data_IF_935644340668
#
_entry.id   IF_935644340668
#
_cell.length_a   1.000
_cell.length_b   1.000
_cell.length_c   1.000
_cell.angle_alpha   90.00
_cell.angle_beta   90.00
_cell.angle_gamma   90.00
#
_symmetry.space_group_name_H-M   'P 1'
#
loop_
_entity.id
_entity.type
_entity.pdbx_description
1 polymer ?
#
# COMPACT_ATOMS: atom_id res chain seq x y z
N UNK A 1 5.37 22.82 -5.45
CA UNK A 1 5.64 21.91 -4.86
C UNK A 1 5.69 20.55 -6.05
N UNK A 2 6.60 19.94 -6.55
CA UNK A 2 6.89 19.27 -7.60
C UNK A 2 6.24 17.94 -7.37
N UNK A 3 5.26 17.90 -8.65
CA UNK A 3 3.96 16.73 -8.21
C UNK A 3 4.32 15.31 -8.44
N UNK A 4 5.58 14.92 -8.20
CA UNK A 4 6.11 13.85 -8.05
C UNK A 4 6.91 13.26 -6.45
N UNK A 5 6.80 14.50 -5.68
CA UNK A 5 7.27 13.98 -4.09
C UNK A 5 5.65 14.54 -3.48
N UNK A 6 4.44 14.91 -4.22
CA UNK A 6 3.06 15.29 -3.54
C UNK A 6 2.23 14.22 -3.45
N UNK A 7 2.82 13.56 -5.03
CA UNK A 7 2.52 11.63 -5.42
C UNK A 7 3.04 10.52 -4.79
N UNK A 8 4.38 10.60 -4.44
CA UNK A 8 5.47 9.47 -3.17
C UNK A 8 4.55 9.74 -1.86
N UNK A 9 4.27 10.79 -0.75
CA UNK A 9 3.16 11.04 0.77
C UNK A 9 2.35 10.13 -0.16
N UNK A 10 1.17 10.34 -0.48
CA UNK A 10 -0.06 9.87 -1.12
C UNK A 10 -0.09 8.54 -1.47
N UNK A 11 0.90 7.75 -2.33
CA UNK A 11 1.07 6.56 -2.34
C UNK A 11 1.28 5.76 -0.73
N UNK A 12 2.30 6.23 -0.40
CA UNK A 12 2.72 5.75 0.86
C UNK A 12 1.45 5.33 1.93
N UNK A 13 0.53 6.59 2.16
CA UNK A 13 0.01 6.61 3.03
C UNK A 13 -1.61 6.87 2.85
N UNK A 14 -1.62 6.12 1.28
CA UNK A 14 -2.96 5.52 1.24
C UNK A 14 -3.71 4.76 1.99
N UNK A 15 -5.24 4.37 1.80
CA UNK A 15 -5.81 3.11 2.10
C UNK A 15 -5.09 1.55 2.05
N UNK A 16 -4.95 0.80 2.60
CA UNK A 16 -4.68 -0.79 2.05
C UNK A 16 -5.59 -1.08 2.10
N UNK A 17 -5.60 -2.16 1.38
CA UNK A 17 -6.50 -3.50 0.65
C UNK A 17 -5.36 -4.75 0.99
N UNK A 18 -5.91 -5.60 1.75
CA UNK A 18 -5.44 -6.96 1.84
C UNK A 18 -5.95 -7.74 0.39
N UNK A 19 -5.27 -8.91 0.41
CA UNK A 19 -5.64 -9.35 -0.81
C UNK A 19 -4.75 -11.06 -0.31
N UNK A 20 -5.67 -12.24 -0.82
CA UNK A 20 -5.25 -13.33 -1.00
C UNK A 20 -5.74 -13.94 -2.38
N UNK A 21 -5.51 -14.64 -2.81
CA UNK A 21 -5.41 -15.46 -4.29
C UNK A 21 -5.65 -17.06 -3.48
N UNK A 22 -6.44 -17.66 -4.64
CA UNK A 22 -6.03 -19.04 -4.44
C UNK A 22 -4.83 -19.62 -5.27
N UNK A 23 -4.70 -21.15 -4.81
CA UNK A 23 -3.32 -21.45 -5.84
C UNK A 23 -3.24 -21.61 -7.33
N UNK A 24 -4.50 -21.91 -7.92
CA UNK A 24 -4.73 -22.20 -9.53
C UNK A 24 -4.12 -19.98 -10.05
N UNK A 25 -4.66 -19.09 -9.09
CA UNK A 25 -4.86 -17.81 -9.30
C UNK A 25 -3.67 -17.12 -9.33
N UNK A 26 -2.83 -17.81 -8.09
CA UNK A 26 -1.03 -17.35 -7.93
C UNK A 26 -0.29 -18.09 -9.09
N UNK A 27 -0.46 -19.21 -9.73
CA UNK A 27 -0.01 -20.45 -10.81
C UNK A 27 -0.18 -19.36 -12.27
N UNK A 28 -1.45 -18.86 -12.32
CA UNK A 28 -1.59 -17.82 -13.29
C UNK A 28 -1.18 -16.84 -13.99
N UNK A 29 -1.04 -15.86 -12.70
CA UNK A 29 -0.27 -14.41 -12.68
C UNK A 29 1.23 -14.96 -12.81
N UNK A 30 1.80 -16.34 -12.18
CA UNK A 30 3.32 -16.79 -12.51
C UNK A 30 3.76 -17.02 -13.84
N UNK A 31 2.73 -17.21 -15.04
CA UNK A 31 2.73 -18.02 -15.85
C UNK A 31 2.50 -16.85 -16.81
N UNK A 32 2.24 -15.38 -16.44
CA UNK A 32 1.76 -13.58 -16.76
C UNK A 32 3.29 -13.39 -16.64
N UNK A 33 4.37 -14.03 -16.12
CA UNK A 33 5.75 -13.28 -15.33
C UNK A 33 5.82 -12.19 -14.46
N UNK A 34 4.33 -12.37 -13.35
CA UNK A 34 4.28 -11.50 -12.12
C UNK A 34 4.78 -12.62 -11.11
N UNK A 35 5.05 -11.83 -9.71
CA UNK A 35 5.65 -12.98 -9.05
C UNK A 35 4.22 -13.29 -8.27
N UNK A 36 3.52 -12.00 -7.96
CA UNK A 36 2.18 -12.24 -7.23
C UNK A 36 1.02 -10.94 -8.24
N UNK A 37 -0.52 -11.13 -7.48
CA UNK A 37 -1.33 -10.67 -8.03
C UNK A 37 -1.43 -9.25 -7.71
N UNK A 38 -0.52 -8.57 -6.73
CA UNK A 38 -0.30 -7.67 -5.94
C UNK A 38 0.79 -6.80 -6.71
N UNK A 39 1.29 -7.61 -7.55
CA UNK A 39 2.66 -7.08 -7.98
C UNK A 39 1.78 -6.56 -9.25
N UNK A 40 0.68 -7.43 -9.84
CA UNK A 40 0.10 -6.78 -11.27
C UNK A 40 -0.45 -5.74 -10.66
N UNK A 41 -1.63 -5.34 -9.62
CA UNK A 41 -2.29 -4.67 -8.79
C UNK A 41 -1.48 -3.11 -9.13
N UNK A 42 -0.42 -3.11 -8.20
CA UNK A 42 0.30 -2.23 -7.59
C UNK A 42 0.59 -1.19 -8.72
N UNK A 43 1.08 -1.57 -10.10
CA UNK A 43 0.64 -0.07 -10.43
C UNK A 43 -0.42 0.61 -11.13
N UNK A 44 -1.63 0.08 -10.76
CA UNK A 44 -3.09 0.15 -11.00
C UNK A 44 -3.59 1.27 -9.52
N UNK A 45 -3.23 0.96 -8.68
CA UNK A 45 -3.53 1.78 -7.27
C UNK A 45 -2.48 3.02 -6.79
N UNK A 46 -1.36 3.76 -7.68
CA UNK A 46 -0.81 4.82 -7.55
C UNK A 46 -1.36 6.05 -8.10
N UNK A 47 -2.44 5.59 -8.96
CA UNK A 47 -3.36 7.00 -9.38
C UNK A 47 -4.59 6.77 -9.97
N UNK A 48 -5.51 6.59 -8.97
CA UNK A 48 -7.12 5.88 -9.52
C UNK A 48 -7.82 7.63 -9.98
N UNK A 49 -7.24 7.60 -11.35
CA UNK A 49 -8.35 8.44 -12.10
C UNK A 49 -9.61 8.34 -12.34
N UNK A 50 -10.92 9.04 -12.60
CA UNK A 50 -11.80 8.90 -13.01
C UNK A 50 -12.31 9.13 -14.27
N UNK A 51 -12.17 7.83 -15.24
CA UNK A 51 -12.19 8.38 -17.00
C UNK A 51 -13.12 8.11 -17.03
N UNK A 52 -13.80 9.12 -17.15
CA UNK A 52 -15.14 9.28 -17.46
C UNK A 52 -15.95 9.83 -16.42
N UNK A 53 -16.34 9.27 -15.03
CA UNK A 53 -16.91 9.38 -14.47
C UNK A 53 -16.32 10.13 -12.48
N UNK A 54 -17.11 11.07 -12.68
CA UNK A 54 -16.09 11.85 -11.09
C UNK A 54 -17.21 10.99 -10.07
N UNK A 55 -15.84 10.51 -9.13
CA UNK A 55 -16.38 9.60 -8.26
C UNK A 55 -16.93 10.79 -7.22
N UNK A 56 -17.84 10.78 -6.69
CA UNK A 56 -18.57 11.52 -5.78
C UNK A 56 -19.15 10.69 -4.48
N UNK A 57 -19.00 11.46 -2.99
CA UNK A 57 -19.79 10.82 -2.40
C UNK A 57 -20.47 11.83 -1.18
N UNK A 58 -21.43 11.32 -0.25
CA UNK A 58 -21.71 12.65 0.28
C UNK A 58 -20.99 11.73 1.85
N UNK A 59 -21.40 13.48 2.83
CA UNK A 59 -20.50 13.76 4.02
C UNK A 59 -21.69 13.12 4.92
N UNK A 60 -21.41 13.35 6.47
CA UNK A 60 -22.29 12.99 7.81
C UNK A 60 -23.60 14.27 7.41
N UNK A 61 -23.06 15.44 6.68
CA UNK A 61 -24.26 16.90 6.41
C UNK A 61 -24.71 16.69 4.87
N UNK A 62 -24.53 15.90 4.23
CA UNK A 62 -25.00 15.77 3.08
C UNK A 62 -24.13 16.75 1.89
N UNK A 63 -23.08 16.86 2.46
CA UNK A 63 -22.43 17.47 1.25
C UNK A 63 -21.48 16.31 0.57
N UNK A 64 -22.14 16.84 -0.97
CA UNK A 64 -21.17 16.31 -2.31
C UNK A 64 -19.52 16.13 -2.06
N UNK A 65 -18.70 15.48 -1.55
CA UNK A 65 -17.60 15.89 -2.25
C UNK A 65 -17.14 15.07 -3.56
N UNK A 66 -16.54 15.66 -4.23
CA UNK A 66 -15.75 14.96 -5.35
C UNK A 66 -14.30 14.72 -5.17
N UNK A 67 -14.24 13.10 -5.56
CA UNK A 67 -12.94 13.12 -5.50
C UNK A 67 -11.71 12.72 -7.53
N UNK A 68 -10.99 13.51 -7.25
CA UNK A 68 -10.52 14.00 -8.32
C UNK A 68 -9.06 13.04 -8.43
N UNK A 69 -8.67 12.46 -7.93
CA UNK A 69 -7.28 11.48 -7.66
C UNK A 69 -7.25 10.88 -6.14
N UNK A 70 -7.64 9.56 -6.08
CA UNK A 70 -6.77 8.86 -5.26
C UNK A 70 -5.92 7.80 -5.09
N UNK A 71 -5.17 7.19 -4.24
CA UNK A 71 -3.95 6.16 -4.36
C UNK A 71 -4.99 5.24 -3.68
N UNK A 72 -4.34 4.16 -3.62
CA UNK A 72 -4.79 2.37 -2.98
C UNK A 72 -3.32 1.87 -2.98
N UNK A 73 -2.98 0.80 -1.97
CA UNK A 73 -1.99 0.63 -1.75
C UNK A 73 -2.89 -1.29 -1.53
N UNK A 74 -1.91 -1.87 -2.31
CA UNK A 74 -1.88 -3.66 -2.00
C UNK A 74 -1.49 -4.71 -1.53
N UNK A 75 -1.63 -5.47 -0.61
CA UNK A 75 -0.54 -5.54 0.22
C UNK A 75 -1.04 -7.43 0.28
N UNK A 76 0.06 -8.46 -0.04
CA UNK A 76 -0.34 -10.22 0.39
C UNK A 76 -0.92 -10.51 1.66
N UNK A 77 -2.23 -10.86 2.11
CA UNK A 77 -2.88 -10.50 3.45
C UNK A 77 -1.43 -11.35 4.59
N UNK A 78 -1.15 -11.88 3.76
CA UNK A 78 -0.18 -13.23 4.50
C UNK A 78 1.43 -12.27 4.97
N UNK A 79 1.33 -11.27 4.21
CA UNK A 79 2.74 -10.86 4.77
C UNK A 79 1.92 -9.26 5.94
N UNK A 80 1.05 -8.97 6.19
CA UNK A 80 0.37 -8.52 7.30
C UNK A 80 0.64 -8.85 8.89
N UNK A 81 1.53 -7.89 9.47
CA UNK A 81 2.09 -7.99 10.86
C UNK A 81 2.00 -6.98 11.56
N UNK A 82 1.96 -6.84 12.83
CA UNK A 82 1.62 -5.80 13.82
C UNK A 82 3.18 -5.30 13.72
N UNK A 83 3.61 -4.12 13.79
CA UNK A 83 4.58 -3.20 14.29
C UNK A 83 5.90 -3.76 14.96
N UNK A 84 6.83 -4.04 14.16
CA UNK A 84 8.51 -4.39 15.21
C UNK A 84 8.91 -3.45 15.69
N UNK A 85 8.56 -2.69 16.55
CA UNK A 85 9.61 -1.16 16.66
C UNK A 85 10.96 -1.90 16.97
N UNK A 86 11.25 -2.84 17.59
CA UNK A 86 12.69 -3.23 17.91
C UNK A 86 13.46 -3.55 16.40
N UNK A 87 13.03 -3.87 15.88
CA UNK A 87 13.37 -4.16 14.26
C UNK A 87 13.67 -2.55 13.68
N UNK A 88 12.66 -1.79 13.41
CA UNK A 88 12.64 -0.24 12.98
C UNK A 88 13.86 0.61 13.62
N UNK A 89 14.08 0.33 14.97
CA UNK A 89 15.31 1.21 15.66
C UNK A 89 16.69 0.75 15.44
N UNK A 90 16.93 -0.81 15.25
CA UNK A 90 17.83 -1.21 14.40
C UNK A 90 18.71 -0.91 13.51
N UNK A 91 17.40 -1.39 12.58
CA UNK A 91 17.48 -0.78 11.10
C UNK A 91 17.98 0.92 11.10
N UNK A 92 17.46 2.04 12.09
CA UNK A 92 17.68 2.98 11.78
C UNK A 92 18.81 3.32 12.27
N UNK A 93 19.19 2.66 13.57
CA UNK A 93 20.36 3.04 14.04
C UNK A 93 21.63 2.49 13.28
N UNK A 94 21.36 1.17 12.08
CA UNK A 94 22.43 0.83 11.08
C UNK A 94 22.71 1.83 10.17
N UNK A 95 21.66 2.71 9.60
CA UNK A 95 21.47 3.83 8.71
C UNK A 95 22.36 4.71 9.75
N UNK A 96 21.70 5.33 10.33
CA UNK A 96 23.17 6.06 11.04
C UNK A 96 24.24 6.22 11.43
N UNK A 97 24.93 5.03 11.74
CA UNK A 97 26.17 4.24 11.96
C UNK A 97 26.62 4.53 10.18
N UNK A 98 26.02 4.15 9.71
CA UNK A 98 26.47 4.85 7.80
C UNK A 98 27.29 6.00 7.55
N UNK A 99 26.21 6.87 7.94
CA UNK A 99 26.58 8.17 7.60
C UNK A 99 27.09 9.01 9.00
N UNK A 100 27.72 8.40 9.99
CA UNK A 100 28.39 9.25 11.06
C UNK A 100 29.07 10.13 10.87
N UNK A 101 30.38 9.96 9.57
CA UNK A 101 30.89 10.84 9.07
C UNK A 101 30.24 11.86 8.07
N UNK A 102 28.76 12.19 8.08
CA UNK A 102 29.09 13.28 6.87
C UNK A 102 29.10 14.68 7.85
N UNK A 103 29.23 16.05 7.68
CA UNK A 103 29.61 17.07 7.88
C UNK A 103 28.49 17.45 7.66
N UNK A 104 27.94 17.85 9.44
CA UNK A 104 26.61 18.87 9.27
C UNK A 104 26.51 20.03 8.54
N UNK A 105 25.82 20.09 7.76
CA UNK A 105 25.69 21.64 6.90
C UNK A 105 24.58 22.12 7.57
N UNK A 106 24.84 23.21 8.04
CA UNK A 106 23.62 23.86 8.86
C UNK A 106 22.64 23.82 7.90
N UNK A 107 22.17 23.21 7.58
CA UNK A 107 20.51 23.01 6.65
C UNK A 107 19.54 23.77 7.00
N UNK A 108 19.49 24.10 9.03
CA UNK A 108 18.42 25.07 9.44
C UNK A 108 18.74 26.21 9.20
N UNK A 109 20.19 27.10 8.47
CA UNK A 109 20.60 28.35 8.50
C UNK A 109 19.85 28.98 7.16
N UNK A 110 19.29 27.56 6.22
CA UNK A 110 19.16 27.65 4.99
C UNK A 110 17.19 27.63 4.62
N UNK A 111 16.75 27.44 6.11
CA UNK A 111 14.93 27.51 6.52
C UNK A 111 14.59 28.63 6.65
N UNK A 112 13.80 29.41 6.24
CA UNK A 112 13.66 30.94 6.78
C UNK A 112 12.10 30.05 6.89
N UNK A 113 11.49 30.34 8.33
CA UNK A 113 10.06 29.98 8.52
C UNK A 113 9.10 30.54 7.87
N UNK A 114 8.77 31.93 7.43
CA UNK A 114 8.65 32.65 6.43
C UNK A 114 8.19 32.59 5.19
N UNK A 115 9.00 31.80 4.43
CA UNK A 115 9.29 31.47 3.20
C UNK A 115 8.61 30.20 3.21
N UNK A 116 7.37 30.53 2.68
CA UNK A 116 6.10 28.81 1.78
C UNK A 116 7.66 28.31 1.27
N UNK A 117 6.60 26.76 1.10
CA UNK A 117 7.59 25.49 0.44
C UNK A 117 7.89 25.77 -0.80
N UNK A 118 9.15 26.07 -1.00
CA UNK A 118 10.33 26.52 -1.83
C UNK A 118 11.05 25.26 -2.80
N UNK A 119 10.76 24.75 -3.60
CA UNK A 119 11.10 23.60 -4.49
C UNK A 119 12.37 23.09 -4.63
N UNK A 120 13.69 24.74 -4.60
CA UNK A 120 14.75 24.60 -4.57
C UNK A 120 15.30 24.04 -3.39
N UNK A 121 14.60 24.95 -2.11
CA UNK A 121 15.24 24.42 -0.78
C UNK A 121 15.00 22.93 -0.28
N UNK A 122 14.00 22.79 -0.89
CA UNK A 122 13.63 20.98 -0.55
C UNK A 122 14.23 20.24 -1.42
N UNK A 123 14.66 20.79 -2.59
CA UNK A 123 16.02 19.72 -3.80
C UNK A 123 16.96 19.94 -2.84
N UNK A 124 17.72 20.99 -2.68
CA UNK A 124 18.85 21.35 -2.19
C UNK A 124 18.86 20.23 -0.05
N UNK A 125 17.62 20.77 0.35
CA UNK A 125 17.64 19.57 1.56
C UNK A 125 18.12 17.93 1.11
N UNK A 126 17.41 17.51 0.30
CA UNK A 126 17.58 15.86 -0.11
C UNK A 126 18.61 15.79 -0.26
N UNK A 127 19.43 16.77 -1.57
CA UNK A 127 20.71 16.17 -2.23
C UNK A 127 21.41 16.69 -0.69
N UNK A 128 21.50 17.22 0.07
CA UNK A 128 22.14 17.31 1.00
C UNK A 128 22.17 16.28 2.56
N UNK A 129 20.94 15.29 2.40
CA UNK A 129 20.48 15.06 3.65
C UNK A 129 20.15 13.46 2.86
N UNK A 130 21.28 12.42 1.81
CA UNK A 130 21.06 11.55 1.02
C UNK A 130 20.47 10.23 2.44
N UNK A 131 21.02 10.56 4.19
CA UNK A 131 21.15 9.92 4.73
C UNK A 131 19.40 9.86 5.71
N UNK A 132 18.65 10.94 5.23
CA UNK A 132 17.44 11.46 5.52
C UNK A 132 16.62 10.39 4.55
N UNK A 133 16.95 10.59 3.47
CA UNK A 133 16.23 9.63 2.56
C UNK A 133 16.48 8.58 2.11
N UNK A 134 17.63 7.52 2.60
CA UNK A 134 17.45 6.31 2.78
C UNK A 134 16.52 6.20 3.70
N UNK A 135 17.08 6.59 5.01
CA UNK A 135 16.04 6.26 6.18
C UNK A 135 14.71 6.40 6.21
N UNK A 136 13.72 7.85 5.76
CA UNK A 136 12.02 7.90 5.21
C UNK A 136 12.20 6.41 4.29
N UNK A 137 12.61 6.06 3.17
CA UNK A 137 12.56 4.68 2.61
C UNK A 137 12.48 3.53 3.43
N UNK A 138 13.84 3.56 4.20
CA UNK A 138 13.77 2.28 4.95
C UNK A 138 12.95 2.44 5.75
N UNK A 139 12.52 3.15 6.77
CA UNK A 139 10.99 2.95 7.52
C UNK A 139 10.16 2.76 6.87
N UNK A 140 9.95 3.46 5.67
CA UNK A 140 8.32 3.14 5.35
C UNK A 140 8.29 1.85 4.18
N UNK A 141 9.45 1.17 4.07
CA UNK A 141 9.51 -0.22 3.89
C UNK A 141 9.12 -1.41 5.65
N UNK A 142 9.39 -0.99 5.85
CA UNK A 142 9.27 -1.96 7.98
C UNK A 142 8.55 -1.71 8.46
N UNK A 143 7.56 -0.09 8.54
CA UNK A 143 6.45 0.09 9.03
C UNK A 143 5.19 -0.86 8.98
N UNK A 144 4.62 -1.30 9.64
CA UNK A 144 3.46 -2.04 9.46
C UNK A 144 2.54 -1.71 10.50
N UNK A 145 1.43 -2.31 10.68
CA UNK A 145 -0.10 -2.01 11.47
C UNK A 145 0.53 -2.00 12.84
N UNK A 146 -0.01 -0.63 13.26
CA UNK A 146 0.19 -0.04 14.65
C UNK A 146 -0.46 0.39 15.33
N UNK A 147 -1.02 0.94 16.31
CA UNK A 147 -2.17 1.07 17.76
C UNK A 147 -2.62 2.82 17.30
N UNK A 148 -1.23 3.36 16.62
CA UNK A 148 -1.02 4.36 16.56
C UNK A 148 -1.86 5.88 15.24
N UNK A 149 -1.78 4.59 14.55
CA UNK A 149 -1.74 4.92 12.86
C UNK A 149 -3.18 4.20 12.11
N UNK A 150 -3.59 4.99 11.36
CA UNK A 150 -4.14 3.71 10.28
C UNK A 150 -4.14 3.44 9.32
N UNK A 151 -3.46 3.77 8.52
CA UNK A 151 -2.69 3.72 7.07
C UNK A 151 -2.31 2.71 6.45
N UNK A 152 -1.90 1.45 7.61
CA UNK A 152 -1.28 0.72 7.36
C UNK A 152 -2.05 -0.85 7.76
N UNK A 153 -3.43 -0.28 8.36
CA UNK A 153 -4.73 -1.17 8.34
C UNK A 153 -5.23 -1.46 7.32
N UNK A 154 -5.95 -2.66 6.93
CA UNK A 154 -6.32 -3.25 5.70
C UNK A 154 -7.73 -2.77 5.71
N UNK A 155 -8.61 -1.65 5.18
CA UNK A 155 -10.09 -1.27 4.84
C UNK A 155 -10.79 -2.19 4.33
N UNK A 156 -10.45 -3.15 3.42
CA UNK A 156 -10.72 -4.19 2.61
C UNK A 156 -9.99 -5.53 2.61
N UNK A 157 -10.54 -6.32 1.93
CA UNK A 157 -9.67 -7.27 1.04
C UNK A 157 -10.28 -8.17 -0.02
N UNK A 158 -9.57 -8.12 -0.89
CA UNK A 158 -9.75 -9.03 -2.34
C UNK A 158 -9.34 -10.41 -2.13
N UNK A 159 -10.22 -10.91 -2.64
CA UNK A 159 -10.49 -12.55 -2.36
C UNK A 159 -10.34 -13.49 -3.94
N UNK A 160 -9.37 -13.41 -4.65
CA UNK A 160 -8.93 -14.07 -5.59
C UNK A 160 -9.41 -14.97 -6.41
N UNK A 161 -10.36 -16.07 -6.95
CA UNK A 161 -10.48 -17.46 -7.44
C UNK A 161 -10.41 -17.33 -8.85
N UNK A 162 -10.04 -18.66 -9.20
CA UNK A 162 -10.44 -18.56 -11.00
C UNK A 162 -11.50 -19.24 -11.51
N UNK A 163 -11.71 -18.76 -12.57
CA UNK A 163 -13.20 -19.67 -12.92
C UNK A 163 -12.47 -21.24 -13.56
N UNK A 164 -11.35 -21.78 -13.37
CA UNK A 164 -11.10 -23.16 -13.70
C UNK A 164 -10.74 -23.93 -12.47
N UNK A 165 -10.78 -23.18 -11.18
CA UNK A 165 -10.84 -23.75 -9.93
C UNK A 165 -12.14 -25.06 -10.12
N UNK A 166 -11.95 -26.32 -9.56
CA UNK A 166 -12.98 -26.89 -9.28
C UNK A 166 -13.93 -26.55 -8.68
N UNK A 167 -13.68 -25.77 -7.53
CA UNK A 167 -14.66 -26.15 -6.52
C UNK A 167 -14.78 -24.01 -5.96
N UNK A 168 -14.89 -23.28 -6.81
CA UNK A 168 -14.25 -21.98 -6.84
C UNK A 168 -15.11 -21.43 -5.44
N UNK A 169 -16.19 -21.61 -5.30
CA UNK A 169 -17.51 -21.61 -3.73
C UNK A 169 -16.83 -21.73 -2.36
N UNK A 170 -15.79 -23.25 -2.48
CA UNK A 170 -15.43 -23.46 -1.46
C UNK A 170 -13.97 -22.95 -1.29
N UNK A 171 -13.27 -22.57 -2.02
CA UNK A 171 -11.75 -21.97 -2.19
C UNK A 171 -12.54 -20.41 -1.57
N UNK A 172 -13.27 -19.67 -2.06
CA UNK A 172 -13.75 -18.15 -1.38
C UNK A 172 -14.17 -18.42 0.32
N UNK A 173 -14.69 -19.21 0.42
CA UNK A 173 -14.88 -19.68 2.29
C UNK A 173 -13.96 -19.98 2.76
N UNK A 174 -12.91 -20.82 2.69
CA UNK A 174 -11.41 -20.97 2.99
C UNK A 174 -10.32 -19.79 2.98
N UNK A 175 -10.51 -18.75 2.00
CA UNK A 175 -9.73 -17.63 2.02
C UNK A 175 -10.30 -17.10 2.93
N UNK A 176 -11.24 -16.58 3.01
CA UNK A 176 -12.37 -15.80 3.71
C UNK A 176 -11.74 -16.21 5.27
N UNK A 177 -11.76 -17.21 5.46
CA UNK A 177 -11.85 -17.96 6.97
C UNK A 177 -10.20 -18.08 7.22
N UNK A 178 -8.88 -18.02 6.34
CA UNK A 178 -7.87 -17.75 6.45
C UNK A 178 -7.78 -16.28 7.22
N UNK A 179 -8.37 -15.26 5.98
CA UNK A 179 -8.36 -13.92 6.54
C UNK A 179 -9.13 -13.71 8.32
N UNK A 180 -10.02 -14.14 8.28
CA UNK A 180 -10.81 -14.08 9.53
C UNK A 180 -9.76 -14.43 10.70
N UNK A 181 -9.72 -15.74 10.61
CA UNK A 181 -8.65 -15.49 11.46
C UNK A 181 -7.08 -15.91 11.67
N UNK A 182 -6.80 -14.25 10.49
CA UNK A 182 -5.42 -13.66 10.60
C UNK A 182 -5.26 -13.19 12.55
N UNK A 183 -4.04 -13.11 13.12
CA UNK A 183 -4.11 -13.03 13.99
C UNK A 183 -3.73 -11.37 14.12
N UNK A 184 -3.38 -10.63 13.30
CA UNK A 184 -3.52 -9.22 12.92
C UNK A 184 -5.01 -8.42 13.58
N UNK A 185 -5.79 -9.56 13.35
CA UNK A 185 -7.57 -8.93 13.99
C UNK A 185 -7.13 -9.70 15.22
N UNK A 186 -6.49 -10.00 16.26
CA UNK A 186 -6.72 -10.47 17.48
C UNK A 186 -6.15 -8.63 18.43
N UNK A 187 -5.48 -8.02 17.58
CA UNK A 187 -5.25 -6.89 18.56
C UNK A 187 -6.36 -6.32 18.43
N UNK A 188 -6.12 -4.92 19.46
CA UNK A 188 -7.51 -4.11 19.79
C UNK A 188 -7.64 -2.88 19.07
N UNK A 189 -6.31 -2.82 18.08
CA UNK A 189 -6.88 -1.55 17.47
C UNK A 189 -6.74 -1.99 15.84
N UNK A 190 -7.20 -3.15 15.69
CA UNK A 190 -7.37 -3.03 14.18
C UNK A 190 -9.12 -3.87 14.15
N UNK A 191 -10.17 -2.93 13.37
CA UNK A 191 -11.41 -3.71 12.52
C UNK A 191 -11.28 -5.01 12.30
N UNK A 192 -11.60 -6.22 12.90
CA UNK A 192 -11.76 -7.53 11.82
C UNK A 192 -13.38 -7.27 11.19
N UNK A 193 -14.21 -6.24 11.10
CA UNK A 193 -14.93 -6.08 9.69
C UNK A 193 -14.99 -5.27 9.02
N UNK A 194 -13.81 -6.02 8.37
CA UNK A 194 -13.69 -5.36 7.08
C UNK A 194 -14.05 -5.55 5.89
N UNK A 195 -14.45 -4.72 4.43
CA UNK A 195 -15.19 -5.30 3.61
C UNK A 195 -14.60 -6.33 2.84
N UNK A 196 -15.01 -7.09 2.27
CA UNK A 196 -14.50 -8.57 1.37
C UNK A 196 -15.17 -8.67 0.18
N UNK A 197 -14.49 -8.50 -0.92
CA UNK A 197 -14.91 -8.38 -2.37
C UNK A 197 -14.09 -9.78 -2.87
N UNK A 198 -15.10 -10.62 -3.45
CA UNK A 198 -14.84 -11.97 -3.58
C UNK A 198 -14.35 -11.48 -5.85
N UNK A 199 -13.60 -12.23 -5.83
CA UNK A 199 -12.89 -11.50 -7.44
C UNK A 199 -13.11 -13.02 -8.15
N UNK A 200 -13.63 -13.20 -9.33
CA UNK A 200 -13.77 -14.57 -10.11
C UNK A 200 -12.25 -14.11 -11.57
N UNK A 201 -11.88 -14.34 -11.26
CA UNK A 201 -10.74 -14.56 -12.59
C UNK A 201 -10.84 -15.31 -13.61
N UNK A 202 -11.23 -14.81 -15.03
CA UNK A 202 -11.48 -15.94 -16.36
C UNK A 202 -10.08 -15.63 -17.15
N UNK A 203 -9.14 -16.74 -17.93
CA UNK A 203 -8.19 -16.80 -18.41
C UNK A 203 -9.19 -17.00 -19.64
N UNK A 204 -9.16 -16.54 -20.40
CA UNK A 204 -9.45 -16.47 -22.14
C UNK A 204 -8.53 -17.63 -23.02
N UNK A 205 -7.29 -17.61 -22.30
CA UNK A 205 -6.37 -18.31 -23.17
C UNK A 205 -6.83 -19.80 -22.67
N UNK A 206 -7.63 -20.26 -21.98
CA UNK A 206 -8.14 -21.51 -21.70
C UNK A 206 -8.98 -21.75 -22.20
N UNK A 207 -10.16 -21.02 -22.40
CA UNK A 207 -11.31 -21.01 -23.38
C UNK A 207 -10.89 -21.25 -24.81
N UNK A 208 -11.61 -22.41 -25.58
CA UNK A 208 -11.65 -22.50 -26.67
C UNK A 208 -12.88 -21.60 -27.07
N UNK A 209 -12.46 -20.42 -28.07
CA UNK A 209 -13.37 -19.89 -28.37
C UNK A 209 -14.22 -20.50 -29.65
N UNK A 210 -15.27 -21.37 -29.51
CA UNK A 210 -16.12 -21.73 -30.12
C UNK A 210 -17.17 -20.99 -30.31
N UNK A 211 -17.26 -19.89 -31.14
CA UNK A 211 -18.19 -19.60 -31.71
C UNK A 211 -18.80 -20.06 -32.77
#
# INVERSE_FOLDING_TARGET
>A
MNTNKVNYIKRIYSPLIGVVESKDVEDLFKECNFNSIVDFLTPYGHSIKPHGRQFTYQDAHGQTITLNDFCLRFINFNCLREQNYTNIEKVALKLLKKYEDVNVIDLLSKINPNDGPNDNIIDDIEENTPWFKEYKNIVNSVVSVSEHESFDHPLASFIFVSTNNKNPLSSFEQLQKAIDSHPIFNTKYVDPNIIKHYILIHDKRQTSDTE
#
